data_IF_297024434918
#
_entry.id   IF_297024434918
#
_cell.length_a   1.000
_cell.length_b   1.000
_cell.length_c   1.000
_cell.angle_alpha   90.00
_cell.angle_beta   90.00
_cell.angle_gamma   90.00
#
_symmetry.space_group_name_H-M   'P 1'
#
loop_
_entity.id
_entity.type
_entity.pdbx_description
1 polymer ?
#
# COMPACT_ATOMS: atom_id res chain seq x y z
N UNK A 1 0.50 -17.48 5.98
CA UNK A 1 2.16 -16.60 5.64
C UNK A 1 1.10 -15.39 4.54
N UNK A 2 1.20 -14.06 4.77
CA UNK A 2 0.94 -13.03 4.37
C UNK A 2 0.88 -13.11 2.30
N UNK A 3 0.49 -12.89 1.59
CA UNK A 3 0.83 -13.37 0.18
C UNK A 3 1.23 -11.79 -0.02
N UNK A 4 2.72 -11.98 -1.05
CA UNK A 4 2.39 -10.55 -1.41
C UNK A 4 1.58 -9.98 -2.66
N UNK A 5 1.89 -8.56 -2.64
CA UNK A 5 0.93 -7.98 -3.39
C UNK A 5 1.96 -7.78 -5.00
N UNK A 6 1.25 -8.61 -6.21
CA UNK A 6 2.26 -8.34 -7.16
C UNK A 6 2.92 -7.62 -7.90
N UNK A 7 3.79 -7.32 -8.62
CA UNK A 7 4.12 -5.94 -9.65
C UNK A 7 2.93 -5.74 -10.54
N UNK A 8 2.69 -4.31 -10.58
CA UNK A 8 1.91 -3.74 -10.93
C UNK A 8 0.22 -3.81 -11.15
N UNK A 9 0.13 -4.59 -9.97
CA UNK A 9 -1.49 -4.62 -9.85
C UNK A 9 -1.87 -4.16 -8.66
N UNK A 10 -1.91 -2.33 -8.38
CA UNK A 10 -2.25 -1.66 -7.69
C UNK A 10 -3.71 -1.73 -7.69
N UNK A 11 -4.19 -1.81 -8.87
CA UNK A 11 -6.01 -1.94 -8.93
C UNK A 11 -6.59 -3.09 -8.17
N UNK A 12 -5.58 -4.59 -7.86
CA UNK A 12 -6.05 -5.42 -7.37
C UNK A 12 -5.66 -5.34 -5.83
N UNK A 13 -4.81 -4.31 -5.41
CA UNK A 13 -4.26 -4.14 -4.35
C UNK A 13 -5.53 -3.29 -3.46
N UNK A 14 -5.69 -2.61 -3.91
CA UNK A 14 -6.71 -1.01 -3.65
C UNK A 14 -8.28 -2.42 -3.82
N UNK A 15 -8.78 -2.62 -4.76
CA UNK A 15 -10.26 -3.31 -4.56
C UNK A 15 -10.01 -4.68 -3.40
N UNK A 16 -9.02 -5.52 -2.89
CA UNK A 16 -9.20 -5.63 -1.61
C UNK A 16 -9.32 -4.84 -0.51
N UNK A 17 -8.72 -4.04 -0.59
CA UNK A 17 -9.09 -3.01 0.60
C UNK A 17 -10.64 -2.48 0.50
N UNK A 18 -10.95 -2.15 -0.30
CA UNK A 18 -12.38 -1.51 -0.86
C UNK A 18 -13.04 -2.68 0.01
N UNK A 19 -12.59 -3.78 -0.46
CA UNK A 19 -13.55 -5.40 -0.09
C UNK A 19 -13.59 -5.60 1.64
N UNK A 20 -12.99 -4.67 2.59
CA UNK A 20 -12.60 -4.73 3.46
C UNK A 20 -11.39 -5.38 3.96
N UNK A 21 -10.58 -6.08 3.14
CA UNK A 21 -9.44 -6.48 3.62
C UNK A 21 -8.27 -5.23 3.96
N UNK A 22 -6.79 -5.68 3.71
CA UNK A 22 -6.21 -4.63 4.41
C UNK A 22 -4.48 -4.80 3.94
N UNK A 23 -3.79 -3.98 3.76
CA UNK A 23 -2.54 -4.18 3.03
C UNK A 23 -1.69 -3.77 4.35
N UNK A 24 -0.66 -4.07 4.41
CA UNK A 24 0.80 -4.38 5.05
C UNK A 24 1.77 -4.12 4.60
N UNK A 25 2.82 -3.35 5.28
CA UNK A 25 4.06 -3.44 4.75
C UNK A 25 5.35 -3.46 6.25
N UNK A 26 5.47 -4.98 6.31
CA UNK A 26 6.10 -5.04 7.45
C UNK A 26 7.94 -4.16 6.88
N UNK A 27 8.05 -3.81 8.45
CA UNK A 27 9.27 -3.47 8.10
C UNK A 27 10.39 -4.35 9.52
N UNK A 28 11.28 -3.91 9.54
CA UNK A 28 12.34 -4.66 10.46
C UNK A 28 11.41 -4.89 12.51
N UNK A 29 11.19 -3.50 12.08
CA UNK A 29 10.68 -3.37 13.51
C UNK A 29 9.10 -3.10 13.79
N UNK A 30 8.67 -2.65 12.82
CA UNK A 30 7.15 -2.23 12.51
C UNK A 30 6.21 -2.88 11.88
N UNK A 31 5.13 -2.81 11.64
CA UNK A 31 4.26 -2.60 10.24
C UNK A 31 3.37 -1.83 10.01
N UNK A 32 3.34 -1.15 8.86
CA UNK A 32 2.85 0.10 8.24
C UNK A 32 1.43 -0.59 7.67
N UNK A 33 -0.09 -0.59 8.52
CA UNK A 33 -1.39 -1.23 8.15
C UNK A 33 -1.84 0.01 6.71
N UNK A 34 -2.38 -0.19 6.33
CA UNK A 34 -3.50 0.25 4.88
C UNK A 34 -4.84 -0.36 5.15
N UNK A 35 -5.53 0.60 5.59
CA UNK A 35 -7.18 0.21 5.94
C UNK A 35 -7.71 0.76 4.61
N UNK A 36 -9.05 0.96 4.31
CA UNK A 36 -10.07 1.99 3.85
C UNK A 36 -9.66 3.34 4.88
N UNK A 37 -9.50 3.30 5.79
CA UNK A 37 -9.76 4.74 6.49
C UNK A 37 -8.29 5.59 5.92
N UNK A 38 -7.16 4.95 5.80
CA UNK A 38 -5.99 5.22 5.52
C UNK A 38 -6.17 5.90 4.08
N UNK A 39 -6.43 4.97 2.99
CA UNK A 39 -7.25 5.58 1.52
C UNK A 39 -8.03 6.90 1.61
N UNK A 40 -9.13 6.72 2.35
CA UNK A 40 -9.85 7.58 2.60
C UNK A 40 -9.22 8.83 3.13
N UNK A 41 -8.63 9.08 3.81
CA UNK A 41 -7.74 9.61 4.59
C UNK A 41 -7.21 10.61 3.49
N UNK A 42 -6.41 9.98 2.51
CA UNK A 42 -5.37 10.48 1.42
C UNK A 42 -6.36 10.82 0.49
N UNK A 43 -7.58 10.30 0.12
CA UNK A 43 -8.09 10.89 -0.76
C UNK A 43 -8.76 12.18 -0.76
N UNK A 44 -9.01 12.14 0.66
CA UNK A 44 -9.95 13.80 1.52
C UNK A 44 -8.93 14.66 1.09
N UNK A 45 -7.76 14.53 0.35
CA UNK A 45 -6.84 16.01 0.28
C UNK A 45 -6.56 15.77 -0.60
N UNK A 46 -6.69 15.11 -1.45
CA UNK A 46 -6.43 14.98 -3.04
C UNK A 46 -5.49 14.15 -3.21
N UNK A 47 -4.40 13.76 -2.36
CA UNK A 47 -3.11 13.27 -2.50
C UNK A 47 -3.41 11.41 -2.71
N UNK A 48 -2.15 11.07 -3.26
CA UNK A 48 -2.33 9.72 -3.10
C UNK A 48 -1.50 8.73 -2.49
N UNK A 49 -1.98 8.16 -2.32
CA UNK A 49 -1.39 7.43 -0.66
C UNK A 49 -0.21 6.07 -1.39
N UNK A 50 -0.63 5.71 -2.46
CA UNK A 50 0.00 4.02 -3.47
C UNK A 50 0.03 4.45 -4.69
N UNK A 51 1.21 4.49 -5.17
CA UNK A 51 1.56 4.38 -6.65
C UNK A 51 2.60 3.35 -7.08
N UNK A 52 2.14 3.12 -8.47
CA UNK A 52 3.19 2.17 -9.31
C UNK A 52 4.34 3.11 -9.83
N UNK A 53 5.28 2.06 -9.19
CA UNK A 53 7.01 2.44 -9.59
C UNK A 53 7.89 1.38 -9.89
N UNK A 54 7.96 1.09 -11.42
CA UNK A 54 8.81 0.10 -11.63
C UNK A 54 8.40 -1.25 -11.38
N UNK A 55 8.72 -2.26 -10.83
CA UNK A 55 8.30 -3.62 -10.35
C UNK A 55 7.74 -3.38 -9.06
N UNK A 56 8.22 -2.30 -7.98
CA UNK A 56 7.46 -2.04 -7.00
C UNK A 56 6.44 -1.15 -6.60
N UNK A 57 6.46 -0.59 -5.86
CA UNK A 57 5.23 0.37 -5.09
C UNK A 57 6.17 1.77 -4.63
N UNK A 58 5.25 3.04 -4.94
CA UNK A 58 5.57 4.16 -4.00
C UNK A 58 4.54 4.11 -3.02
N UNK A 59 4.58 3.97 -1.52
CA UNK A 59 3.80 4.97 -0.93
C UNK A 59 4.61 6.42 -0.37
N UNK A 60 3.37 6.99 -0.19
CA UNK A 60 3.43 8.49 0.57
C UNK A 60 3.50 8.51 1.72
N UNK A 61 4.61 9.32 2.65
CA UNK A 61 4.29 9.52 3.72
C UNK A 61 4.33 11.10 3.86
N UNK A 62 3.24 11.67 4.24
CA UNK A 62 3.44 13.11 3.96
C UNK A 62 4.08 13.97 3.08
N UNK A 63 4.92 14.70 3.27
CA UNK A 63 5.54 15.28 1.99
C UNK A 63 6.74 14.59 1.13
N UNK A 64 7.16 13.10 1.76
CA UNK A 64 7.82 12.46 1.41
C UNK A 64 7.38 11.06 1.08
N UNK A 65 8.17 10.25 0.17
CA UNK A 65 7.28 8.44 -0.41
C UNK A 65 8.72 7.96 -0.32
N UNK A 66 8.44 6.47 -0.06
CA UNK A 66 8.99 5.59 0.46
C UNK A 66 9.12 4.48 -0.79
N UNK A 67 9.93 4.15 -1.36
CA UNK A 67 10.00 2.69 -2.30
C UNK A 67 9.55 1.60 -1.81
N UNK A 68 8.84 1.18 -2.29
CA UNK A 68 8.56 -0.45 -1.49
C UNK A 68 8.81 -1.79 -2.60
N UNK A 69 9.86 -2.37 -1.93
CA UNK A 69 10.18 -3.32 -3.06
C UNK A 69 9.57 -4.29 -3.55
N UNK A 70 9.46 -5.16 -4.74
CA UNK A 70 8.88 -6.15 -4.78
C UNK A 70 8.75 -7.32 -3.71
N UNK A 71 7.59 -7.33 -3.27
CA UNK A 71 7.50 -8.79 -2.42
C UNK A 71 6.96 -7.99 -0.76
N UNK A 72 7.11 -6.83 -0.43
CA UNK A 72 7.79 -6.46 0.91
C UNK A 72 5.96 -6.06 1.10
N UNK A 73 5.22 -5.29 -0.09
CA UNK A 73 3.46 -5.01 -0.07
C UNK A 73 2.96 -6.59 -0.24
N UNK A 74 1.99 -6.49 1.13
CA UNK A 74 1.05 -7.59 1.48
C UNK A 74 -0.28 -7.71 1.82
N UNK A 75 -0.75 -8.47 1.14
CA UNK A 75 -2.38 -8.53 1.35
C UNK A 75 -2.50 -9.42 2.99
N UNK A 76 -3.15 -8.94 3.86
CA UNK A 76 -3.46 -9.29 5.48
C UNK A 76 -4.89 -9.65 5.46
#
# INVERSE_FOLDING_TARGET
>A
MAKSVPPKSLDSALAHVAAGGTLIIPTYTHCTVIDQRVIDRFAKVGAWLLREDGDGYRIRRGKHSDYVVPGLLKYA
#
